data_IF_779076023497
#
_entry.id   IF_779076023497
#
_cell.length_a   1.000
_cell.length_b   1.000
_cell.length_c   1.000
_cell.angle_alpha   90.00
_cell.angle_beta   90.00
_cell.angle_gamma   90.00
#
_symmetry.space_group_name_H-M   'P 1'
#
loop_
_entity.id
_entity.type
_entity.pdbx_description
1 polymer ?
#
# COMPACT_ATOMS: atom_id res chain seq x y z
N UNK A 1 11.26 10.12 -2.37
CA UNK A 1 9.47 9.91 -3.06
C UNK A 1 8.80 8.89 -2.93
N UNK A 2 7.58 8.80 -1.87
CA UNK A 2 6.78 7.90 -1.27
C UNK A 2 5.83 6.93 -2.27
N UNK A 3 6.05 5.97 -2.49
CA UNK A 3 5.32 4.80 -3.11
C UNK A 3 3.95 5.05 -3.06
N UNK A 4 3.57 5.13 -1.81
CA UNK A 4 2.11 5.20 -1.09
C UNK A 4 1.52 6.24 -2.16
N UNK A 5 2.28 7.51 -1.94
CA UNK A 5 1.64 8.90 -2.71
C UNK A 5 1.37 8.54 -4.49
N UNK A 6 2.27 7.51 -5.01
CA UNK A 6 2.47 7.28 -6.18
C UNK A 6 1.16 5.79 -6.34
N UNK A 7 1.13 5.32 -5.69
CA UNK A 7 -0.26 4.17 -6.08
C UNK A 7 -1.08 4.20 -5.73
N UNK A 8 -1.55 5.53 -5.09
CA UNK A 8 -2.69 5.68 -4.47
C UNK A 8 -3.72 6.53 -5.54
N UNK A 9 -3.44 7.61 -5.95
CA UNK A 9 -3.86 7.98 -7.06
C UNK A 9 -4.36 6.99 -8.19
N UNK A 10 -3.36 6.24 -8.65
CA UNK A 10 -3.62 5.34 -9.50
C UNK A 10 -5.03 4.43 -9.12
N UNK A 11 -4.97 3.82 -8.04
CA UNK A 11 -5.59 2.93 -7.42
C UNK A 11 -7.71 3.95 -7.09
N UNK A 12 -7.15 4.86 -6.82
CA UNK A 12 -8.28 5.54 -6.72
C UNK A 12 -8.89 5.42 -8.47
N UNK A 13 -8.28 6.11 -8.99
CA UNK A 13 -8.65 6.71 -10.84
C UNK A 13 -9.29 5.28 -11.15
N UNK A 14 -8.66 4.17 -10.48
CA UNK A 14 -9.40 2.82 -11.28
C UNK A 14 -10.62 2.55 -10.39
N UNK A 15 -10.73 2.52 -9.46
CA UNK A 15 -12.22 2.61 -8.87
C UNK A 15 -13.17 3.50 -9.36
N UNK A 16 -12.76 4.96 -9.59
CA UNK A 16 -13.16 6.07 -10.28
C UNK A 16 -13.93 5.67 -11.79
N UNK A 17 -13.13 4.58 -11.95
CA UNK A 17 -13.00 4.12 -13.76
C UNK A 17 -14.40 2.78 -14.20
N UNK A 18 -14.28 2.43 -12.60
CA UNK A 18 -15.55 1.07 -12.78
C UNK A 18 -16.68 1.27 -12.16
N UNK A 19 -17.99 0.75 -13.06
CA UNK A 19 -19.02 1.07 -12.46
C UNK A 19 -19.05 0.47 -11.61
N UNK A 20 -20.72 0.44 -10.77
CA UNK A 20 -20.80 -0.03 -9.11
C UNK A 20 -21.01 -1.33 -9.72
N UNK A 21 -21.59 -1.96 -10.65
CA UNK A 21 -21.91 -3.42 -10.58
C UNK A 21 -20.81 -4.22 -10.60
N UNK A 22 -19.79 -3.65 -11.60
CA UNK A 22 -18.71 -3.95 -11.37
C UNK A 22 -17.57 -4.15 -9.86
N UNK A 23 -18.00 -3.36 -9.34
CA UNK A 23 -17.29 -3.11 -8.36
C UNK A 23 -17.76 -3.58 -6.95
N UNK A 24 -19.06 -3.90 -6.94
CA UNK A 24 -19.29 -5.11 -5.95
C UNK A 24 -19.59 -6.55 -6.25
N UNK A 25 -19.72 -7.14 -8.00
CA UNK A 25 -19.55 -7.91 -8.08
C UNK A 25 -18.31 -9.23 -7.51
N UNK A 26 -17.12 -7.88 -8.05
CA UNK A 26 -15.78 -8.62 -7.86
C UNK A 26 -15.02 -8.38 -6.73
N UNK A 27 -16.01 -7.11 -5.52
CA UNK A 27 -15.43 -6.95 -4.47
C UNK A 27 -14.18 -5.84 -4.46
N UNK A 28 -14.42 -4.84 -5.51
CA UNK A 28 -13.55 -4.06 -5.42
C UNK A 28 -13.55 -3.26 -4.76
N UNK A 29 -12.58 -3.02 -3.66
CA UNK A 29 -12.52 -1.49 -2.31
C UNK A 29 -10.71 -1.60 -1.78
N UNK A 30 -10.34 -0.69 -2.39
CA UNK A 30 -8.83 -0.51 -2.08
C UNK A 30 -9.21 0.41 -0.68
N UNK A 31 -8.37 -0.01 -0.25
CA UNK A 31 -7.53 0.53 1.39
C UNK A 31 -7.25 1.97 0.78
N UNK A 32 -8.01 3.17 1.59
CA UNK A 32 -7.66 4.29 1.36
C UNK A 32 -6.12 4.71 1.98
N UNK A 33 -5.38 5.53 1.47
CA UNK A 33 -3.93 6.05 2.04
C UNK A 33 -3.74 6.26 3.57
N UNK A 34 -4.48 7.14 4.06
CA UNK A 34 -4.89 7.70 5.40
C UNK A 34 -4.93 6.00 6.12
N UNK A 35 -5.76 4.89 5.82
CA UNK A 35 -6.00 4.00 6.51
C UNK A 35 -4.88 2.77 6.14
N UNK A 36 -3.84 2.74 5.17
CA UNK A 36 -3.04 2.38 5.09
C UNK A 36 -1.35 3.13 5.85
N UNK A 37 -1.53 4.38 6.20
CA UNK A 37 -0.66 4.83 6.67
C UNK A 37 -0.76 4.47 8.46
N UNK A 38 -1.91 4.39 8.91
CA UNK A 38 -2.51 3.82 10.32
C UNK A 38 -1.98 2.15 10.61
N UNK A 39 -2.92 1.54 9.79
CA UNK A 39 -2.21 0.14 9.59
C UNK A 39 -0.71 -0.13 9.50
N UNK A 40 0.03 0.37 8.97
CA UNK A 40 1.75 0.19 8.87
C UNK A 40 2.36 1.18 9.86
N UNK A 41 1.37 2.15 10.92
CA UNK A 41 2.32 2.42 12.36
C UNK A 41 2.14 1.32 13.29
N UNK A 42 1.47 -0.04 13.23
CA UNK A 42 1.41 -0.96 13.81
C UNK A 42 2.56 -2.17 13.85
N UNK A 43 3.53 -1.80 12.36
CA UNK A 43 4.39 -2.92 12.20
C UNK A 43 5.31 -2.61 12.83
N UNK A 44 6.29 -3.65 13.21
CA UNK A 44 8.03 -3.36 13.47
C UNK A 44 9.00 -3.21 12.37
N UNK A 45 9.75 -2.61 12.24
CA UNK A 45 10.59 -2.39 11.35
C UNK A 45 11.88 -3.07 11.86
N UNK A 46 11.93 -4.10 11.54
CA UNK A 46 13.31 -5.03 11.49
C UNK A 46 14.22 -4.09 10.77
N UNK A 47 15.82 -3.81 11.29
CA UNK A 47 17.06 -3.84 10.39
C UNK A 47 17.02 -5.37 9.78
N UNK A 48 17.27 -5.49 8.58
CA UNK A 48 17.23 -6.62 8.12
C UNK A 48 17.60 -6.08 6.30
N UNK A 49 18.46 -7.01 5.55
CA UNK A 49 18.63 -7.12 4.23
C UNK A 49 17.14 -7.16 3.54
N UNK A 50 16.57 -8.36 4.03
CA UNK A 50 15.55 -8.85 3.35
C UNK A 50 14.36 -9.07 4.69
N UNK A 51 13.19 -8.33 4.37
CA UNK A 51 12.16 -8.37 4.59
C UNK A 51 11.06 -9.53 4.29
N UNK A 52 10.62 -9.99 4.60
CA UNK A 52 9.02 -11.27 4.03
C UNK A 52 8.20 -10.05 4.46
N UNK A 53 7.02 -9.98 3.29
CA UNK A 53 6.02 -9.61 3.92
C UNK A 53 4.22 -9.75 3.35
N UNK A 54 4.21 -10.83 4.05
CA UNK A 54 2.70 -11.55 2.23
C UNK A 54 1.83 -10.84 3.18
N UNK A 55 1.22 -10.26 1.86
CA UNK A 55 -0.10 -9.41 1.72
C UNK A 55 -1.04 -9.84 1.16
N UNK A 56 -1.46 -11.17 1.87
CA UNK A 56 -3.06 -11.81 0.42
C UNK A 56 -3.91 -11.14 0.35
N UNK A 57 -4.01 -11.14 -1.33
CA UNK A 57 -5.53 -10.05 -1.64
C UNK A 57 -5.32 -8.66 -1.80
N UNK A 58 -3.82 -8.08 -1.58
CA UNK A 58 -3.21 -6.78 -1.89
C UNK A 58 -3.97 -6.22 -2.88
N UNK A 59 -4.78 -6.55 -4.10
CA UNK A 59 -5.35 -6.05 -5.12
C UNK A 59 -4.46 -4.42 -5.64
N UNK A 60 -4.13 -3.18 -5.43
CA UNK A 60 -3.96 -2.49 -6.27
C UNK A 60 -2.56 -2.61 -5.04
N UNK A 61 -2.16 -2.99 -4.21
CA UNK A 61 -0.80 -2.82 -3.36
C UNK A 61 -0.72 -2.14 -2.81
N UNK A 62 -1.92 -1.09 -2.48
CA UNK A 62 -1.74 0.00 -1.35
C UNK A 62 -0.96 -0.31 0.24
N UNK A 63 -1.51 -1.23 0.66
CA UNK A 63 -0.33 -1.48 2.11
C UNK A 63 0.94 -1.66 2.15
N UNK A 64 0.94 -2.84 0.61
CA UNK A 64 2.48 -3.22 0.75
C UNK A 64 3.27 -1.75 0.12
N UNK A 65 2.72 -0.66 -0.22
CA UNK A 65 3.62 0.77 -0.90
C UNK A 65 3.72 1.57 0.79
N UNK A 66 2.49 1.52 1.41
CA UNK A 66 2.59 2.26 2.67
C UNK A 66 3.55 1.33 3.39
N UNK A 67 3.85 -0.02 3.92
CA UNK A 67 4.95 -0.71 4.28
C UNK A 67 6.18 -0.14 3.53
N UNK A 68 6.39 -0.48 2.57
CA UNK A 68 7.56 -0.05 1.95
C UNK A 68 8.04 1.51 2.48
N UNK A 69 7.40 2.45 1.84
CA UNK A 69 7.74 3.45 2.86
C UNK A 69 8.31 3.53 4.39
N UNK A 70 7.11 2.77 5.23
CA UNK A 70 7.42 2.87 6.72
C UNK A 70 8.65 2.12 6.75
N UNK A 71 9.28 1.05 6.00
CA UNK A 71 10.40 0.79 6.81
C UNK A 71 11.80 1.31 5.70
N UNK A 72 11.31 2.08 4.16
CA UNK A 72 12.11 3.03 4.34
C UNK A 72 12.93 3.82 5.47
N UNK A 73 11.89 4.56 5.46
CA UNK A 73 11.91 5.59 6.78
C UNK A 73 12.29 5.59 8.14
N UNK A 74 12.40 4.47 8.62
CA UNK A 74 13.23 3.56 9.91
C UNK A 74 14.20 3.17 9.77
N UNK A 75 14.89 2.82 8.11
CA UNK A 75 16.07 1.68 7.81
C UNK A 75 16.88 2.96 7.19
N UNK A 76 16.18 4.26 7.29
CA UNK A 76 16.81 5.44 6.71
C UNK A 76 17.58 4.76 4.88
N UNK A 77 16.89 4.18 4.47
CA UNK A 77 17.66 3.57 3.33
C UNK A 77 17.09 4.66 2.33
N UNK A 78 18.09 4.79 1.64
CA UNK A 78 18.60 5.31 0.24
C UNK A 78 18.70 4.64 -0.43
N UNK A 79 17.94 4.94 -1.83
CA UNK A 79 18.67 4.22 -2.90
C UNK A 79 19.82 4.60 -3.87
N UNK A 80 20.71 4.07 -3.74
CA UNK A 80 22.10 4.34 -4.45
C UNK A 80 21.85 4.98 -5.98
#
# INVERSE_FOLDING_TARGET
MSLLDSVEPRSRAVLDALDSDHRESFAQFFTPGPVARIMTSLIECPRREVVRVPDPGAGAGVLTAAVIDRLREANQWSPA
#
